data_IF_444199541904
#
_entry.id   IF_444199541904
#
_cell.length_a   1.000
_cell.length_b   1.000
_cell.length_c   1.000
_cell.angle_alpha   90.00
_cell.angle_beta   90.00
_cell.angle_gamma   90.00
#
_symmetry.space_group_name_H-M   'P 1'
#
loop_
_entity.id
_entity.type
_entity.pdbx_description
1 polymer ?
#
# COMPACT_ATOMS: atom_id res chain seq x y z
N UNK A 1 4.17 -17.05 31.84
CA UNK A 1 3.42 -17.82 30.22
C UNK A 1 4.36 -16.46 29.34
N UNK A 2 5.17 -17.52 28.64
CA UNK A 2 6.02 -16.45 27.67
C UNK A 2 4.99 -15.41 27.44
N UNK A 3 5.20 -13.87 27.49
CA UNK A 3 4.92 -12.69 26.66
C UNK A 3 5.33 -12.27 25.35
N UNK A 4 5.89 -13.19 24.47
CA UNK A 4 6.57 -13.03 23.25
C UNK A 4 5.59 -12.04 22.17
N UNK A 5 6.69 -11.71 21.67
CA UNK A 5 5.97 -10.86 20.24
C UNK A 5 6.79 -12.07 19.04
N UNK A 6 5.68 -11.93 17.84
CA UNK A 6 6.17 -13.30 16.84
C UNK A 6 6.12 -12.11 15.84
N UNK A 7 6.91 -12.58 15.08
CA UNK A 7 7.21 -11.80 13.57
C UNK A 7 6.87 -13.00 12.44
N UNK A 8 6.49 -12.91 11.28
CA UNK A 8 6.68 -13.89 10.31
C UNK A 8 6.17 -12.97 8.96
N UNK A 9 6.55 -13.52 8.07
CA UNK A 9 6.52 -13.35 6.76
C UNK A 9 5.64 -14.09 6.00
N UNK A 10 4.75 -14.05 5.55
CA UNK A 10 3.33 -14.80 4.35
C UNK A 10 2.94 -14.28 3.16
N UNK A 11 2.74 -14.77 1.88
CA UNK A 11 1.97 -14.24 0.55
C UNK A 11 1.23 -14.36 0.74
N UNK A 12 0.50 -13.14 0.90
CA UNK A 12 -0.98 -12.59 0.88
C UNK A 12 -1.42 -12.54 -0.61
N UNK A 13 -2.55 -13.29 -0.60
CA UNK A 13 -3.33 -12.86 -1.91
C UNK A 13 -4.87 -11.43 -1.59
N UNK A 14 -4.38 -10.77 -2.13
CA UNK A 14 -5.56 -9.79 -1.85
C UNK A 14 -6.29 -9.24 -3.40
N UNK A 15 -7.51 -9.23 -3.36
CA UNK A 15 -8.49 -8.98 -4.40
C UNK A 15 -7.83 -7.30 -4.61
N UNK A 16 -7.32 -6.94 -5.99
CA UNK A 16 -6.80 -5.75 -5.76
C UNK A 16 -7.33 -5.25 -7.30
N UNK A 17 -7.79 -3.79 -7.51
CA UNK A 17 -7.85 -3.17 -8.65
C UNK A 17 -6.83 -2.80 -9.46
N UNK A 18 -7.13 -3.21 -11.13
CA UNK A 18 -5.68 -3.18 -11.79
C UNK A 18 -5.60 -1.73 -11.89
N UNK A 19 -4.66 -1.43 -12.72
CA UNK A 19 -4.57 0.16 -13.24
C UNK A 19 -4.49 -0.01 -14.46
N UNK A 20 -4.57 1.16 -15.46
CA UNK A 20 -4.01 1.13 -17.09
C UNK A 20 -3.05 1.79 -16.79
N UNK A 21 -2.30 1.81 -18.54
CA UNK A 21 -1.04 2.11 -18.48
C UNK A 21 -0.65 3.66 -18.18
N UNK A 22 0.53 3.69 -18.02
CA UNK A 22 0.82 5.18 -17.75
C UNK A 22 0.65 6.15 -19.01
N UNK A 23 0.67 7.09 -18.59
CA UNK A 23 0.11 8.22 -19.74
C UNK A 23 1.33 8.24 -20.41
N UNK A 24 1.92 8.98 -21.91
CA UNK A 24 2.58 8.98 -22.06
C UNK A 24 2.95 10.78 -22.30
N UNK A 25 1.75 11.25 -22.05
CA UNK A 25 1.78 12.66 -22.14
C UNK A 25 1.22 13.10 -20.95
N UNK A 26 1.87 12.81 -19.76
CA UNK A 26 1.30 13.17 -18.67
C UNK A 26 1.42 14.51 -18.24
N UNK A 27 0.16 15.25 -17.77
CA UNK A 27 0.08 16.75 -17.21
C UNK A 27 0.43 16.93 -15.95
N UNK A 28 1.84 17.55 -15.68
CA UNK A 28 2.62 17.75 -14.16
C UNK A 28 2.33 19.14 -13.76
N UNK A 29 0.70 18.90 -12.77
CA UNK A 29 0.54 20.00 -12.13
C UNK A 29 1.04 20.27 -10.97
N UNK A 30 2.33 20.86 -10.98
CA UNK A 30 3.07 21.13 -9.84
C UNK A 30 2.69 22.21 -8.66
N UNK A 31 2.07 23.22 -9.29
CA UNK A 31 1.50 24.25 -8.44
C UNK A 31 0.24 23.71 -8.00
N UNK A 32 0.16 23.62 -6.92
CA UNK A 32 -1.16 23.34 -6.27
C UNK A 32 -1.79 24.26 -5.25
N UNK A 33 -3.32 24.68 -5.04
CA UNK A 33 -3.70 25.98 -4.62
C UNK A 33 -3.75 26.10 -3.15
N UNK A 34 -2.98 24.68 -2.72
CA UNK A 34 -2.72 25.14 -1.03
C UNK A 34 -1.42 25.51 -0.66
N UNK A 35 -1.42 26.29 -0.14
CA UNK A 35 0.39 26.95 0.26
C UNK A 35 0.94 25.64 1.18
N UNK A 36 2.15 25.51 0.45
CA UNK A 36 3.06 24.55 1.32
C UNK A 36 2.68 23.03 -0.01
N UNK A 37 1.68 22.73 -0.26
CA UNK A 37 1.51 21.42 -1.47
C UNK A 37 2.38 21.47 -2.76
N UNK A 38 3.28 20.31 -2.64
CA UNK A 38 3.83 20.31 -4.09
C UNK A 38 3.13 18.88 -4.80
N UNK A 39 2.45 19.34 -5.74
CA UNK A 39 2.14 18.39 -7.01
C UNK A 39 3.16 17.59 -7.48
N UNK A 40 4.54 17.92 -7.60
CA UNK A 40 5.87 17.20 -8.21
C UNK A 40 5.39 15.76 -7.92
N UNK A 41 5.50 14.62 -9.00
CA UNK A 41 5.40 13.34 -9.11
C UNK A 41 6.65 12.77 -9.66
N UNK A 42 7.07 13.63 -10.64
CA UNK A 42 8.41 13.13 -11.30
C UNK A 42 9.41 12.81 -10.32
N UNK A 43 10.32 10.90 -11.02
CA UNK A 43 10.03 10.63 -12.50
C UNK A 43 9.22 9.79 -12.54
N UNK A 44 7.84 9.60 -11.47
CA UNK A 44 7.37 8.69 -12.13
C UNK A 44 6.29 8.58 -12.50
N UNK A 45 5.57 8.02 -12.95
CA UNK A 45 4.43 8.38 -14.02
C UNK A 45 3.42 7.94 -13.57
N UNK A 46 2.37 8.84 -14.41
CA UNK A 46 1.10 9.25 -14.00
C UNK A 46 0.17 8.13 -14.72
N UNK A 47 -0.61 7.96 -13.63
CA UNK A 47 -2.13 7.03 -14.13
C UNK A 47 -3.16 7.35 -13.96
N UNK A 48 -4.25 7.55 -14.77
CA UNK A 48 -5.36 8.26 -14.24
C UNK A 48 -6.62 7.77 -14.90
N UNK A 49 -6.27 6.24 -14.71
CA UNK A 49 -7.01 5.20 -14.86
C UNK A 49 -7.12 3.81 -14.25
N UNK A 50 -8.21 3.59 -13.57
CA UNK A 50 -8.33 2.17 -12.74
C UNK A 50 -9.17 1.71 -13.76
N UNK A 51 -8.48 0.02 -14.12
CA UNK A 51 -9.69 -0.66 -14.85
C UNK A 51 -11.22 -1.18 -14.58
N UNK A 52 -11.06 -0.71 -13.14
CA UNK A 52 -12.67 -1.83 -13.24
C UNK A 52 -12.18 -3.08 -12.63
N UNK A 53 -11.26 -3.95 -13.34
CA UNK A 53 -10.85 -5.32 -13.13
C UNK A 53 -10.18 -5.58 -11.79
N UNK A 54 -10.89 -6.63 -11.15
CA UNK A 54 -10.38 -6.68 -9.77
C UNK A 54 -10.01 -8.37 -9.86
N UNK A 55 -8.60 -8.50 -9.56
CA UNK A 55 -7.64 -9.61 -9.50
C UNK A 55 -6.96 -10.27 -8.31
N UNK A 56 -6.92 -10.98 -7.82
CA UNK A 56 -6.39 -11.82 -6.67
C UNK A 56 -4.95 -11.10 -7.00
N UNK A 57 -4.13 -10.90 -6.32
CA UNK A 57 -2.67 -10.07 -6.37
C UNK A 57 -1.78 -10.72 -5.10
N UNK A 58 -0.96 -11.10 -5.49
CA UNK A 58 -0.04 -11.89 -4.08
C UNK A 58 1.03 -10.98 -3.98
N UNK A 59 1.11 -10.21 -2.58
CA UNK A 59 1.54 -9.33 -1.54
C UNK A 59 2.31 -10.25 -1.00
N UNK A 60 4.17 -10.23 -0.76
CA UNK A 60 4.99 -10.31 0.59
C UNK A 60 4.31 -9.63 1.61
N UNK A 61 3.96 -10.09 2.75
CA UNK A 61 3.23 -9.54 3.96
C UNK A 61 4.33 -9.54 5.14
N UNK A 62 4.54 -8.66 6.13
CA UNK A 62 4.85 -9.11 7.07
C UNK A 62 4.39 -8.94 8.18
N UNK A 63 4.18 -9.79 9.10
CA UNK A 63 3.21 -10.01 10.44
C UNK A 63 4.07 -9.27 11.78
N UNK A 64 3.59 -8.60 12.62
CA UNK A 64 3.56 -8.73 13.98
C UNK A 64 2.60 -8.76 14.85
N UNK A 65 2.36 -10.16 15.66
CA UNK A 65 1.51 -10.41 16.52
C UNK A 65 2.52 -10.45 18.02
N UNK A 66 0.94 -9.83 19.10
CA UNK A 66 1.81 -10.37 20.37
C UNK A 66 0.35 -10.27 21.28
N UNK A 67 0.04 -9.98 22.69
CA UNK A 67 -1.25 -10.69 23.35
C UNK A 67 -2.22 -9.56 22.78
N UNK A 68 -1.83 -8.36 22.31
CA UNK A 68 -2.50 -6.87 22.67
C UNK A 68 -3.12 -6.90 20.74
N UNK A 69 -1.66 -6.95 20.44
CA UNK A 69 -1.99 -6.43 18.55
C UNK A 69 -1.72 -7.34 17.58
N UNK A 70 -2.33 -7.40 16.74
CA UNK A 70 -2.11 -8.61 15.44
C UNK A 70 -1.99 -7.41 14.26
N UNK A 71 -0.82 -7.24 13.54
CA UNK A 71 -0.39 -6.02 12.78
C UNK A 71 -0.23 -6.77 11.56
N UNK A 72 -0.40 -6.29 10.14
CA UNK A 72 0.04 -6.42 8.96
C UNK A 72 1.04 -5.35 8.77
N UNK A 73 1.94 -5.64 7.80
CA UNK A 73 2.29 -4.46 6.89
C UNK A 73 2.93 -5.25 5.24
N UNK A 74 2.59 -3.92 4.17
CA UNK A 74 3.38 -4.77 2.88
C UNK A 74 4.21 -3.82 2.67
N UNK A 75 5.37 -4.03 2.39
CA UNK A 75 7.02 -3.98 1.69
C UNK A 75 6.61 -2.84 0.36
N UNK A 76 5.84 -4.09 -0.56
CA UNK A 76 5.93 -3.80 -1.78
C UNK A 76 5.02 -2.54 -2.04
N UNK A 77 3.86 -1.89 -1.21
CA UNK A 77 2.86 -0.58 -1.25
C UNK A 77 3.73 0.46 -0.53
N UNK A 78 5.41 0.34 0.11
CA UNK A 78 5.36 1.44 0.34
C UNK A 78 5.75 1.26 2.05
N UNK A 79 5.34 -0.16 2.41
CA UNK A 79 5.84 -0.48 3.64
C UNK A 79 4.30 0.08 4.69
N UNK A 80 3.28 0.22 4.68
CA UNK A 80 2.30 0.79 5.21
C UNK A 80 1.75 -0.26 6.03
N UNK A 81 1.39 0.02 6.94
CA UNK A 81 0.52 -1.00 7.81
C UNK A 81 -1.05 -1.00 7.08
N UNK A 82 -0.94 -2.20 6.57
CA UNK A 82 -2.55 -2.42 5.83
C UNK A 82 -3.43 -3.30 6.67
N UNK A 83 -2.95 -3.70 7.61
CA UNK A 83 -3.95 -4.29 8.70
C UNK A 83 -3.74 -4.04 10.29
N UNK A 84 -4.32 -3.23 11.34
CA UNK A 84 -3.99 -3.55 12.67
C UNK A 84 -5.31 -3.75 13.00
N UNK A 85 -5.59 -5.05 14.31
CA UNK A 85 -6.23 -5.49 15.08
C UNK A 85 -6.16 -4.67 16.43
N UNK A 86 -6.92 -4.74 17.09
CA UNK A 86 -7.07 -4.87 18.05
C UNK A 86 -7.34 -6.15 18.94
N UNK A 87 -6.82 -6.56 20.14
CA UNK A 87 -7.25 -8.57 20.71
C UNK A 87 -8.03 -7.99 22.07
N UNK A 88 -8.13 -6.83 22.34
CA UNK A 88 -8.71 -6.41 23.58
C UNK A 88 -10.37 -6.50 23.58
#
# INVERSE_FOLDING_TARGET
>A
MKSGVAVWEEDTAIPTYTIGKPDKNPMFLEKRVYQGSSGRVYPHSVVDKITGEKTNRTYHALYLENKYLYVMILPEIGGRIQRAYDKT
#
